data_IF_151611459963
#
_entry.id   IF_151611459963
#
_cell.length_a   1.000
_cell.length_b   1.000
_cell.length_c   1.000
_cell.angle_alpha   90.00
_cell.angle_beta   90.00
_cell.angle_gamma   90.00
#
_symmetry.space_group_name_H-M   'P 1'
#
loop_
_entity.id
_entity.type
_entity.pdbx_description
1 polymer ?
#
# COMPACT_ATOMS: atom_id res chain seq x y z
N UNK A 1 12.57 16.49 -98.45
CA UNK A 1 13.31 16.78 -96.49
C UNK A 1 13.27 17.51 -95.62
N UNK A 2 12.66 16.79 -94.63
CA UNK A 2 11.69 17.39 -93.77
C UNK A 2 12.85 18.03 -92.66
N UNK A 3 12.48 19.88 -93.17
CA UNK A 3 12.79 21.12 -92.72
C UNK A 3 12.50 20.89 -91.30
N UNK A 4 13.60 20.45 -90.11
CA UNK A 4 13.14 20.43 -88.85
C UNK A 4 13.99 21.86 -88.03
N UNK A 5 13.28 22.34 -87.25
CA UNK A 5 13.71 23.53 -86.71
C UNK A 5 14.65 23.17 -85.16
N UNK A 6 16.37 23.81 -85.42
CA UNK A 6 16.96 23.42 -84.72
C UNK A 6 15.76 24.08 -82.98
N UNK A 7 16.69 23.44 -81.85
CA UNK A 7 15.98 23.74 -80.78
C UNK A 7 17.34 24.78 -80.08
N UNK A 8 17.64 25.59 -80.79
CA UNK A 8 18.37 26.88 -79.78
C UNK A 8 17.49 27.75 -79.23
N UNK A 9 18.02 28.75 -78.58
CA UNK A 9 17.45 29.51 -77.89
C UNK A 9 16.96 30.83 -79.14
N UNK A 10 16.08 30.80 -78.81
CA UNK A 10 15.10 31.89 -80.54
C UNK A 10 14.49 31.23 -81.16
N UNK A 11 14.56 30.09 -81.67
CA UNK A 11 13.73 29.39 -82.15
C UNK A 11 12.79 28.33 -81.24
N UNK A 12 12.17 28.81 -80.52
CA UNK A 12 10.55 28.51 -79.70
C UNK A 12 9.89 29.57 -79.92
N UNK A 13 8.46 28.95 -80.19
CA UNK A 13 7.42 29.45 -79.73
C UNK A 13 6.76 29.70 -79.00
N UNK A 14 6.26 30.40 -78.12
CA UNK A 14 5.29 30.23 -77.07
C UNK A 14 4.24 30.04 -77.82
N UNK A 15 3.22 29.33 -77.27
CA UNK A 15 1.85 28.80 -77.12
C UNK A 15 1.04 29.11 -76.36
N UNK A 16 0.36 30.92 -76.56
CA UNK A 16 -0.05 31.39 -76.04
C UNK A 16 -1.90 30.52 -75.86
N UNK A 17 -2.03 29.63 -76.08
CA UNK A 17 -3.90 28.85 -76.51
C UNK A 17 -3.79 27.92 -75.17
N UNK A 18 -2.58 27.32 -74.29
CA UNK A 18 -2.48 26.67 -73.55
C UNK A 18 -2.98 27.26 -72.13
N UNK A 19 -4.15 27.03 -71.97
CA UNK A 19 -4.73 27.62 -70.43
C UNK A 19 -4.57 26.75 -69.27
N UNK A 20 -4.37 25.37 -69.18
CA UNK A 20 -4.20 24.59 -68.07
C UNK A 20 -2.97 24.41 -67.61
N UNK A 21 -2.21 24.32 -66.42
CA UNK A 21 -0.83 24.48 -65.79
C UNK A 21 -0.78 23.56 -64.90
N UNK A 22 -2.17 23.14 -64.40
CA UNK A 22 -2.16 22.21 -63.50
C UNK A 22 -0.93 21.07 -62.94
N UNK A 23 -0.08 21.08 -62.11
CA UNK A 23 1.48 20.11 -61.83
C UNK A 23 0.57 19.00 -61.68
N UNK A 24 1.23 17.93 -62.61
CA UNK A 24 0.65 16.70 -61.96
C UNK A 24 1.38 16.20 -60.69
N UNK A 25 0.78 15.29 -60.05
CA UNK A 25 0.62 14.77 -58.47
C UNK A 25 1.83 13.28 -59.28
N UNK A 26 2.45 13.21 -60.16
CA UNK A 26 3.41 12.15 -60.31
C UNK A 26 4.24 11.74 -58.76
N UNK A 27 4.14 11.91 -57.80
CA UNK A 27 4.78 11.61 -56.98
C UNK A 27 3.93 11.76 -55.57
N UNK A 28 3.75 10.26 -55.04
CA UNK A 28 3.07 10.36 -53.34
C UNK A 28 3.74 9.77 -52.20
N UNK A 29 3.75 10.71 -51.19
CA UNK A 29 4.31 9.84 -49.96
C UNK A 29 3.05 8.83 -49.42
N UNK A 30 3.24 7.48 -49.70
CA UNK A 30 2.39 6.24 -48.55
C UNK A 30 3.13 5.79 -47.97
N UNK A 31 2.44 6.22 -46.31
CA UNK A 31 3.11 5.41 -45.18
C UNK A 31 4.89 6.06 -45.44
N UNK A 32 5.39 6.96 -45.43
CA UNK A 32 6.70 7.87 -45.41
C UNK A 32 7.22 8.21 -46.52
N UNK A 33 7.53 6.90 -47.51
CA UNK A 33 7.60 6.74 -48.70
C UNK A 33 7.85 7.27 -49.67
N UNK A 34 8.28 7.87 -50.65
CA UNK A 34 8.37 8.54 -52.32
C UNK A 34 7.75 7.43 -52.78
N UNK A 35 7.10 7.39 -53.73
CA UNK A 35 6.07 6.25 -54.55
C UNK A 35 5.94 7.28 -56.42
N UNK A 36 6.46 6.94 -56.82
CA UNK A 36 5.76 7.12 -58.47
C UNK A 36 4.98 6.65 -58.95
N UNK A 37 3.68 7.55 -58.87
CA UNK A 37 2.20 7.34 -59.75
C UNK A 37 2.03 7.66 -61.16
N UNK A 38 2.12 6.30 -62.09
CA UNK A 38 1.78 6.76 -63.79
C UNK A 38 0.78 7.71 -63.72
N UNK A 39 1.20 8.49 -64.83
CA UNK A 39 -0.21 9.49 -65.30
C UNK A 39 -0.87 8.44 -66.82
N UNK A 40 -2.47 8.19 -67.02
CA UNK A 40 -2.72 8.11 -67.56
C UNK A 40 -3.42 9.16 -67.81
N UNK A 41 -3.01 10.12 -68.77
CA UNK A 41 -3.91 11.41 -68.94
C UNK A 41 -5.17 10.89 -69.84
N UNK A 42 -6.32 10.96 -69.13
CA UNK A 42 -7.60 11.11 -69.49
C UNK A 42 -7.69 12.54 -70.57
N UNK A 43 -7.67 11.91 -71.56
CA UNK A 43 -8.26 12.76 -72.31
C UNK A 43 -9.20 11.83 -73.69
N UNK A 44 -10.25 11.45 -73.44
CA UNK A 44 -11.55 10.84 -75.10
C UNK A 44 -11.45 10.93 -76.08
N UNK A 45 -10.59 12.55 -76.82
CA UNK A 45 -10.05 12.92 -77.73
C UNK A 45 -9.20 11.86 -78.36
N UNK A 46 -7.96 11.48 -77.62
CA UNK A 46 -6.71 10.48 -78.27
C UNK A 46 -7.71 9.31 -78.41
N UNK A 47 -8.47 8.77 -77.96
CA UNK A 47 -8.95 7.49 -77.59
C UNK A 47 -10.02 7.50 -78.92
N UNK A 48 -10.43 8.81 -78.60
CA UNK A 48 -11.36 8.58 -80.75
C UNK A 48 -10.54 8.34 -81.82
N UNK A 49 -9.62 9.16 -81.54
CA UNK A 49 -8.63 9.49 -82.64
C UNK A 49 -7.66 8.40 -83.23
N UNK A 50 -7.67 7.25 -82.28
CA UNK A 50 -7.46 5.96 -82.24
C UNK A 50 -8.18 4.95 -82.99
N UNK A 51 -9.63 5.41 -82.85
CA UNK A 51 -11.00 4.40 -83.34
C UNK A 51 -10.96 4.37 -84.55
N UNK A 52 -11.07 5.67 -84.96
CA UNK A 52 -10.82 6.43 -86.52
C UNK A 52 -9.44 5.61 -87.00
N UNK A 53 -8.34 5.63 -87.03
CA UNK A 53 -6.95 5.38 -86.87
C UNK A 53 -7.26 3.53 -87.55
N UNK A 54 -7.89 2.12 -86.38
CA UNK A 54 -7.89 1.00 -86.58
C UNK A 54 -9.77 0.57 -87.22
N UNK A 55 -9.96 1.38 -88.08
CA UNK A 55 -11.38 0.48 -89.25
C UNK A 55 -12.42 0.72 -88.44
N UNK A 56 -13.06 0.85 -86.98
CA UNK A 56 -14.01 0.49 -85.96
C UNK A 56 -13.96 -0.71 -85.51
N UNK A 57 -12.71 -1.11 -85.83
CA UNK A 57 -13.03 -2.97 -84.63
C UNK A 57 -12.05 -2.82 -83.39
N UNK A 58 -12.90 -2.62 -82.49
CA UNK A 58 -12.43 -1.85 -80.84
C UNK A 58 -12.34 -4.02 -80.33
N UNK A 59 -10.43 -4.11 -80.52
CA UNK A 59 -10.00 -5.17 -79.19
C UNK A 59 -10.75 -4.98 -78.29
N UNK A 60 -11.91 -5.95 -77.94
CA UNK A 60 -12.88 -5.89 -76.52
C UNK A 60 -12.10 -5.63 -75.37
N UNK A 61 -10.59 -5.61 -74.91
CA UNK A 61 -9.98 -5.33 -74.12
C UNK A 61 -9.29 -4.32 -73.78
N UNK A 62 -9.10 -3.42 -75.06
CA UNK A 62 -8.78 -2.10 -74.87
C UNK A 62 -9.77 -1.00 -74.68
N UNK A 63 -10.99 -1.81 -75.74
CA UNK A 63 -12.21 -0.82 -74.88
C UNK A 63 -12.67 -1.29 -73.44
N UNK A 64 -12.06 -1.89 -72.76
CA UNK A 64 -12.63 -1.94 -71.23
C UNK A 64 -11.63 -1.30 -70.64
N UNK A 65 -10.42 -1.49 -71.06
CA UNK A 65 -9.17 -0.18 -70.58
C UNK A 65 -9.37 1.24 -70.63
N UNK A 66 -10.01 1.64 -71.41
CA UNK A 66 -10.63 2.88 -71.87
C UNK A 66 -11.49 3.01 -71.19
N UNK A 67 -12.39 2.24 -70.93
CA UNK A 67 -13.76 2.71 -70.38
C UNK A 67 -14.24 2.66 -68.61
N UNK A 68 -12.99 1.48 -68.35
CA UNK A 68 -12.75 1.73 -66.62
C UNK A 68 -11.39 1.68 -66.53
N UNK A 69 -10.59 1.94 -66.97
CA UNK A 69 -9.26 2.19 -66.79
C UNK A 69 -8.24 0.89 -66.32
N UNK A 70 -6.87 1.13 -66.64
CA UNK A 70 -6.07 -0.52 -66.04
C UNK A 70 -6.38 -0.67 -65.34
N UNK A 71 -6.62 -2.31 -65.44
CA UNK A 71 -6.74 -2.92 -64.50
C UNK A 71 -5.72 -2.96 -63.25
N UNK A 72 -6.89 -2.55 -62.10
CA UNK A 72 -5.68 -2.22 -60.74
C UNK A 72 -4.90 -3.35 -60.64
N UNK A 73 -3.44 -3.20 -60.74
CA UNK A 73 -2.37 -4.26 -60.45
C UNK A 73 -2.60 -4.57 -58.98
N UNK A 74 -3.08 -6.19 -58.71
CA UNK A 74 -3.09 -6.40 -57.34
C UNK A 74 -2.25 -5.61 -56.59
N UNK A 75 -2.73 -5.18 -55.26
CA UNK A 75 -1.83 -4.17 -54.10
C UNK A 75 -0.69 -4.97 -54.04
N UNK A 76 0.81 -4.92 -54.43
CA UNK A 76 1.53 -5.55 -54.01
C UNK A 76 2.30 -5.41 -52.84
N UNK A 77 1.66 -6.17 -51.64
CA UNK A 77 1.77 -6.10 -50.04
C UNK A 77 3.09 -6.01 -49.77
N UNK A 78 3.35 -5.09 -49.39
CA UNK A 78 4.99 -4.61 -49.40
C UNK A 78 5.41 -5.84 -48.17
N UNK A 79 6.66 -7.00 -48.18
CA UNK A 79 7.12 -8.03 -47.31
C UNK A 79 7.60 -6.64 -46.40
N UNK A 80 7.70 -6.42 -45.34
CA UNK A 80 8.12 -5.94 -44.27
C UNK A 80 9.54 -6.88 -43.71
N UNK A 81 10.51 -6.15 -43.75
CA UNK A 81 11.72 -7.42 -42.97
C UNK A 81 11.11 -7.23 -42.01
N UNK A 82 11.22 -8.73 -40.92
CA UNK A 82 11.54 -9.28 -39.98
C UNK A 82 11.21 -8.63 -38.99
N UNK A 83 12.45 -7.97 -39.16
CA UNK A 83 13.38 -7.06 -37.53
C UNK A 83 12.55 -5.61 -37.67
N UNK A 84 11.74 -4.93 -38.76
CA UNK A 84 10.95 -4.04 -38.39
C UNK A 84 9.54 -4.49 -38.52
N UNK A 85 9.01 -5.86 -39.18
CA UNK A 85 7.66 -6.10 -38.75
C UNK A 85 7.58 -6.38 -37.37
N UNK A 86 8.62 -7.26 -36.99
CA UNK A 86 8.49 -7.46 -35.42
C UNK A 86 9.22 -7.08 -33.86
N UNK A 87 9.62 -5.33 -34.24
CA UNK A 87 10.24 -4.87 -33.43
C UNK A 87 9.30 -4.24 -32.24
N UNK A 88 9.46 -4.49 -31.38
CA UNK A 88 9.12 -4.54 -29.36
C UNK A 88 8.31 -5.57 -29.60
N UNK A 89 8.16 -6.25 -30.12
CA UNK A 89 7.22 -7.43 -30.14
C UNK A 89 7.69 -8.43 -29.40
N UNK A 90 7.86 -8.60 -27.86
CA UNK A 90 8.00 -9.74 -26.89
C UNK A 90 7.29 -10.86 -26.10
N UNK A 91 7.46 -11.96 -26.53
CA UNK A 91 7.04 -12.82 -25.93
C UNK A 91 7.35 -13.23 -24.40
N UNK A 92 6.20 -12.60 -23.42
CA UNK A 92 6.82 -13.29 -22.20
C UNK A 92 6.05 -14.56 -21.44
N UNK A 93 7.09 -14.98 -20.85
CA UNK A 93 6.95 -16.28 -20.24
C UNK A 93 6.94 -16.33 -18.80
N UNK A 94 6.17 -16.79 -17.93
CA UNK A 94 6.13 -16.99 -16.39
C UNK A 94 6.28 -18.22 -16.42
N UNK A 95 7.59 -18.55 -15.05
CA UNK A 95 7.92 -20.12 -15.38
C UNK A 95 8.74 -20.21 -13.50
N UNK A 96 9.22 -21.01 -12.70
CA UNK A 96 9.89 -21.17 -12.20
C UNK A 96 11.12 -22.17 -12.18
N UNK A 97 12.26 -22.48 -11.56
CA UNK A 97 13.11 -23.21 -11.27
C UNK A 97 13.44 -23.70 -9.92
N UNK A 98 13.80 -25.06 -10.03
CA UNK A 98 13.71 -25.43 -8.21
C UNK A 98 15.27 -25.22 -8.04
N UNK A 99 16.18 -25.01 -6.83
CA UNK A 99 17.11 -25.09 -6.76
C UNK A 99 16.93 -25.76 -5.46
N UNK A 100 18.31 -26.77 -5.38
CA UNK A 100 18.55 -27.37 -4.56
C UNK A 100 19.13 -27.03 -3.54
N UNK A 101 19.43 -26.72 -1.44
CA UNK A 101 19.92 -26.48 -0.75
C UNK A 101 20.41 -27.79 0.20
N UNK A 102 21.96 -27.49 0.28
CA UNK A 102 22.51 -28.96 0.88
C UNK A 102 22.65 -28.23 2.59
N UNK A 103 23.22 -27.14 2.91
CA UNK A 103 23.75 -26.97 4.51
C UNK A 103 22.69 -25.98 5.20
N UNK A 104 21.24 -26.29 4.68
CA UNK A 104 20.20 -25.24 5.51
C UNK A 104 19.22 -26.49 6.60
N UNK A 105 19.17 -25.43 7.93
CA UNK A 105 18.70 -26.68 8.75
C UNK A 105 16.67 -26.51 8.43
N UNK A 106 16.55 -25.42 7.73
CA UNK A 106 15.15 -25.44 7.74
C UNK A 106 14.38 -25.32 6.13
N UNK A 107 15.47 -25.54 5.11
CA UNK A 107 14.92 -25.51 3.52
C UNK A 107 15.97 -26.72 3.02
N UNK A 108 15.23 -28.04 2.18
CA UNK A 108 15.61 -28.73 1.60
C UNK A 108 15.79 -28.52 -0.48
N UNK A 109 14.95 -27.80 -0.51
CA UNK A 109 14.52 -26.69 -1.66
C UNK A 109 13.83 -25.54 -1.64
N UNK A 110 13.98 -24.67 -2.57
CA UNK A 110 13.58 -23.24 -2.85
C UNK A 110 12.95 -23.37 -4.27
N UNK A 111 12.02 -22.52 -4.25
CA UNK A 111 11.53 -22.56 -6.31
C UNK A 111 11.77 -20.81 -6.40
N UNK A 112 12.34 -20.61 -7.14
CA UNK A 112 12.51 -19.43 -7.91
C UNK A 112 11.67 -18.76 -8.95
N UNK A 113 10.79 -17.93 -8.51
CA UNK A 113 9.41 -17.47 -9.84
C UNK A 113 10.84 -16.80 -10.59
N UNK A 114 10.57 -16.94 -12.24
CA UNK A 114 11.51 -16.38 -13.21
C UNK A 114 10.34 -15.97 -14.16
N UNK A 115 10.69 -14.65 -15.04
CA UNK A 115 10.28 -14.18 -16.35
C UNK A 115 11.10 -14.92 -17.64
N UNK A 116 10.84 -15.78 -18.65
CA UNK A 116 11.62 -15.71 -19.80
C UNK A 116 10.75 -14.77 -20.93
N UNK A 117 11.55 -13.89 -21.44
CA UNK A 117 11.22 -12.92 -22.43
C UNK A 117 12.15 -13.52 -23.97
N UNK A 118 11.00 -13.79 -25.00
CA UNK A 118 11.19 -13.75 -26.10
C UNK A 118 11.37 -13.12 -27.13
N UNK A 119 12.56 -12.48 -27.60
CA UNK A 119 12.26 -11.58 -28.57
C UNK A 119 12.19 -11.69 -30.13
N UNK A 120 10.99 -11.47 -30.49
CA UNK A 120 10.31 -12.11 -32.02
C UNK A 120 11.26 -11.18 -33.29
N UNK A 121 12.14 -10.21 -32.90
CA UNK A 121 12.82 -9.60 -33.94
C UNK A 121 14.37 -10.36 -34.62
N UNK A 122 14.70 -11.18 -33.03
CA UNK A 122 16.26 -11.59 -33.14
C UNK A 122 16.11 -12.95 -32.70
N UNK A 123 14.99 -13.14 -32.70
CA UNK A 123 14.99 -14.56 -32.13
C UNK A 123 15.90 -15.05 -30.87
N UNK A 124 15.88 -13.96 -30.19
CA UNK A 124 16.61 -13.84 -28.80
C UNK A 124 15.76 -14.29 -27.48
N UNK A 125 16.69 -14.83 -26.24
CA UNK A 125 15.87 -15.11 -24.99
C UNK A 125 16.63 -14.45 -23.64
N UNK A 126 15.94 -14.00 -22.79
CA UNK A 126 16.47 -13.67 -21.60
C UNK A 126 15.50 -13.96 -20.85
N UNK A 127 16.27 -13.94 -19.57
CA UNK A 127 15.93 -15.10 -18.02
C UNK A 127 15.69 -13.77 -16.74
N UNK A 128 14.76 -13.38 -16.27
CA UNK A 128 14.72 -12.30 -14.88
C UNK A 128 13.81 -12.91 -14.19
N UNK A 129 14.58 -13.07 -12.57
CA UNK A 129 14.17 -13.02 -11.53
C UNK A 129 13.64 -12.03 -11.11
N UNK A 130 11.92 -12.13 -11.01
CA UNK A 130 11.46 -10.76 -10.21
C UNK A 130 12.09 -10.31 -8.77
N UNK A 131 12.16 -9.28 -8.51
CA UNK A 131 12.63 -8.69 -7.28
C UNK A 131 11.58 -8.97 -6.38
N UNK A 132 11.85 -9.64 -5.37
CA UNK A 132 11.13 -10.08 -4.05
C UNK A 132 11.42 -9.17 -2.86
N UNK A 133 11.24 -8.27 -2.02
CA UNK A 133 10.64 -7.29 -1.16
C UNK A 133 11.43 -8.63 0.36
N UNK A 134 12.57 -8.40 1.10
CA UNK A 134 12.87 -9.41 2.15
C UNK A 134 13.40 -10.72 1.53
N UNK A 135 14.01 -11.35 0.32
CA UNK A 135 14.14 -12.22 0.15
C UNK A 135 15.54 -12.70 0.37
N UNK A 136 16.23 -11.62 0.61
CA UNK A 136 17.79 -12.11 0.44
C UNK A 136 18.47 -12.47 -0.22
N UNK A 137 18.00 -12.63 -1.56
CA UNK A 137 19.04 -13.23 -2.66
C UNK A 137 19.27 -11.87 -3.49
N UNK A 138 20.64 -12.06 -4.28
CA UNK A 138 20.55 -11.57 -5.47
C UNK A 138 19.66 -11.83 -6.63
N UNK A 139 19.14 -10.44 -6.90
CA UNK A 139 17.70 -11.38 -7.87
C UNK A 139 17.98 -9.72 -9.05
N UNK A 140 17.27 -10.12 -10.10
CA UNK A 140 17.21 -9.56 -11.27
C UNK A 140 17.34 -10.14 -12.49
N UNK A 141 18.15 -10.21 -13.59
CA UNK A 141 18.80 -10.56 -14.83
C UNK A 141 19.51 -11.70 -14.36
N UNK A 142 18.50 -12.91 -14.74
CA UNK A 142 19.28 -14.54 -14.28
C UNK A 142 20.45 -15.00 -15.70
N UNK A 143 19.95 -14.44 -16.77
CA UNK A 143 20.60 -14.75 -18.11
C UNK A 143 20.45 -13.71 -19.02
N UNK A 144 21.30 -12.68 -19.20
CA UNK A 144 20.93 -11.82 -20.41
C UNK A 144 21.05 -12.11 -21.64
N UNK A 145 20.21 -11.29 -22.52
CA UNK A 145 19.81 -11.33 -23.45
C UNK A 145 20.72 -11.42 -24.90
N UNK A 146 20.01 -13.23 -25.18
CA UNK A 146 20.81 -13.48 -26.18
C UNK A 146 20.31 -14.73 -27.17
N UNK A 147 21.05 -15.73 -28.07
CA UNK A 147 20.25 -16.37 -28.58
C UNK A 147 20.49 -17.77 -27.89
N UNK A 148 19.81 -18.63 -27.13
CA UNK A 148 19.90 -19.59 -26.11
C UNK A 148 19.97 -21.13 -27.35
N UNK A 149 21.63 -21.75 -27.02
CA UNK A 149 20.95 -22.98 -27.46
C UNK A 149 20.58 -24.18 -26.87
N UNK A 150 19.80 -24.55 -27.89
CA UNK A 150 18.67 -25.66 -27.64
C UNK A 150 19.64 -27.08 -27.14
N UNK A 151 19.04 -27.79 -26.30
CA UNK A 151 19.85 -28.93 -25.70
C UNK A 151 19.77 -30.12 -26.82
N UNK A 152 18.85 -30.48 -27.52
CA UNK A 152 18.99 -31.62 -28.40
C UNK A 152 18.96 -31.42 -30.24
N UNK A 153 19.99 -30.08 -30.06
CA UNK A 153 20.42 -29.54 -31.52
C UNK A 153 21.98 -29.56 -31.40
N UNK A 154 22.37 -30.12 -32.50
CA UNK A 154 23.99 -29.58 -33.27
C UNK A 154 24.01 -27.99 -33.37
N UNK A 155 23.72 -27.16 -32.46
CA UNK A 155 23.93 -25.58 -32.59
C UNK A 155 22.59 -25.24 -32.82
N UNK A 156 21.72 -25.81 -32.74
CA UNK A 156 19.96 -25.01 -32.93
C UNK A 156 20.09 -23.65 -31.85
N UNK A 157 19.25 -22.96 -32.11
CA UNK A 157 18.72 -21.79 -31.10
C UNK A 157 17.19 -22.33 -30.77
N UNK A 158 16.81 -22.06 -29.62
CA UNK A 158 15.37 -22.04 -29.06
C UNK A 158 14.48 -21.16 -29.61
N UNK A 159 13.59 -21.62 -30.62
CA UNK A 159 12.47 -20.82 -30.96
C UNK A 159 11.15 -20.41 -30.22
N UNK A 160 10.49 -19.93 -30.62
CA UNK A 160 9.55 -19.53 -30.08
C UNK A 160 8.49 -20.47 -30.25
N UNK A 161 8.40 -21.26 -31.62
CA UNK A 161 7.49 -22.79 -31.50
C UNK A 161 7.98 -23.96 -30.61
N UNK A 162 9.31 -23.85 -29.85
CA UNK A 162 9.50 -24.71 -28.71
C UNK A 162 9.21 -24.57 -27.54
N UNK A 163 8.24 -23.50 -26.94
CA UNK A 163 8.15 -23.28 -25.85
C UNK A 163 6.33 -22.95 -26.04
N UNK A 164 5.93 -23.92 -24.89
CA UNK A 164 4.70 -24.53 -24.42
C UNK A 164 4.27 -24.21 -23.09
N UNK A 165 3.59 -24.13 -22.11
CA UNK A 165 2.90 -24.12 -21.42
C UNK A 165 3.04 -25.34 -20.32
N UNK A 166 3.56 -26.00 -19.59
CA UNK A 166 3.42 -27.25 -18.51
C UNK A 166 5.07 -27.91 -19.15
N UNK A 167 5.99 -27.29 -20.29
CA UNK A 167 7.06 -27.44 -20.39
C UNK A 167 8.04 -27.22 -19.99
N UNK A 168 9.31 -28.14 -19.91
CA UNK A 168 10.88 -27.72 -19.24
C UNK A 168 11.52 -26.84 -20.57
N UNK A 169 12.49 -25.99 -20.11
CA UNK A 169 12.98 -25.38 -20.72
C UNK A 169 14.70 -25.71 -20.13
N UNK A 170 15.82 -26.02 -21.00
CA UNK A 170 16.77 -26.46 -20.25
C UNK A 170 17.92 -25.38 -20.66
N UNK A 171 18.31 -24.33 -19.78
CA UNK A 171 19.27 -23.22 -20.38
C UNK A 171 20.70 -23.40 -19.48
N UNK A 172 21.22 -23.33 -20.18
CA UNK A 172 22.74 -23.59 -19.60
C UNK A 172 22.87 -24.80 -18.37
N UNK A 173 21.93 -25.70 -18.16
CA UNK A 173 22.21 -26.88 -17.33
C UNK A 173 21.04 -26.11 -15.54
N UNK A 174 20.14 -25.30 -16.73
CA UNK A 174 19.05 -25.27 -15.40
C UNK A 174 17.59 -24.92 -16.12
N UNK A 175 17.22 -26.31 -15.23
CA UNK A 175 15.83 -26.64 -16.02
C UNK A 175 14.93 -25.39 -15.83
N UNK A 176 13.67 -24.85 -16.20
CA UNK A 176 12.80 -23.77 -16.03
C UNK A 176 11.51 -24.47 -16.77
N UNK A 177 10.75 -24.56 -15.42
CA UNK A 177 9.29 -25.26 -15.80
C UNK A 177 8.31 -23.70 -16.43
N UNK A 178 7.77 -23.99 -17.47
CA UNK A 178 7.14 -22.79 -17.94
C UNK A 178 5.64 -22.99 -17.21
N UNK A 179 4.87 -21.97 -16.28
CA UNK A 179 4.20 -22.51 -15.64
C UNK A 179 2.98 -21.41 -16.81
N UNK A 180 2.75 -20.23 -16.99
CA UNK A 180 2.26 -19.30 -17.48
C UNK A 180 2.53 -18.12 -18.59
N UNK A 181 1.63 -17.76 -19.57
CA UNK A 181 1.89 -16.56 -21.06
C UNK A 181 1.09 -15.22 -20.47
N UNK A 182 1.50 -14.40 -20.94
CA UNK A 182 0.95 -13.24 -21.00
C UNK A 182 -0.12 -13.67 -21.95
N UNK A 183 -1.37 -12.53 -21.70
CA UNK A 183 -2.45 -12.07 -22.50
C UNK A 183 -2.07 -12.07 -24.65
N UNK A 184 -1.21 -11.45 -24.34
CA UNK A 184 -0.57 -10.66 -25.77
C UNK A 184 -0.24 -11.85 -26.46
N UNK A 185 0.98 -12.97 -25.75
CA UNK A 185 1.50 -13.87 -25.68
C UNK A 185 0.77 -15.29 -26.42
N UNK A 186 -0.77 -15.35 -25.48
CA UNK A 186 -1.18 -16.38 -25.98
C UNK A 186 -2.18 -15.92 -27.09
N UNK A 187 -2.30 -14.88 -27.23
CA UNK A 187 -2.98 -14.68 -29.16
C UNK A 187 -2.03 -14.34 -29.81
N UNK A 188 -0.73 -14.20 -29.85
CA UNK A 188 -0.05 -14.41 -30.79
C UNK A 188 0.60 -15.76 -31.25
N UNK A 189 0.53 -16.97 -30.27
CA UNK A 189 0.65 -18.26 -30.01
C UNK A 189 -0.58 -19.16 -30.86
N UNK A 190 -1.84 -18.56 -30.46
CA UNK A 190 -3.11 -19.16 -31.13
C UNK A 190 -3.20 -18.76 -32.77
N UNK A 191 -2.93 -17.12 -32.74
CA UNK A 191 -2.76 -16.91 -34.34
C UNK A 191 -1.89 -17.34 -35.13
N UNK A 192 -0.52 -18.05 -34.70
CA UNK A 192 0.69 -18.38 -35.40
C UNK A 192 0.54 -20.10 -35.37
N UNK A 193 -0.91 -20.69 -34.61
CA UNK A 193 -1.24 -22.00 -35.33
C UNK A 193 -0.73 -22.78 -34.08
N UNK A 194 -0.04 -22.16 -33.06
CA UNK A 194 0.81 -23.34 -31.69
C UNK A 194 -0.61 -23.49 -31.03
N UNK A 195 -1.04 -24.79 -30.22
CA UNK A 195 -2.00 -25.07 -29.13
C UNK A 195 -1.69 -25.05 -27.80
N UNK A 196 -1.85 -23.97 -27.51
CA UNK A 196 -1.52 -23.94 -25.86
C UNK A 196 -1.69 -24.62 -24.60
N UNK A 197 -0.89 -25.04 -23.79
CA UNK A 197 -1.68 -26.02 -22.58
C UNK A 197 -2.10 -25.52 -21.76
N UNK A 198 -2.77 -25.98 -20.97
CA UNK A 198 -3.54 -24.79 -19.66
C UNK A 198 -2.40 -24.78 -18.21
N UNK A 199 -2.48 -23.19 -18.14
CA UNK A 199 -1.59 -22.68 -17.54
C UNK A 199 -1.22 -23.30 -15.97
N UNK A 200 -0.34 -23.99 -15.52
CA UNK A 200 -0.01 -24.19 -14.15
C UNK A 200 0.62 -23.84 -13.33
N UNK A 201 -0.31 -23.95 -11.79
CA UNK A 201 0.26 -22.64 -10.67
C UNK A 201 2.05 -23.15 -9.58
N UNK A 202 2.37 -22.15 -9.65
CA UNK A 202 3.42 -22.23 -9.23
C UNK A 202 3.59 -23.28 -8.23
N UNK A 203 4.27 -24.26 -7.47
CA UNK A 203 4.30 -24.74 -6.60
C UNK A 203 4.54 -24.11 -5.48
N UNK A 204 3.80 -24.39 -4.23
CA UNK A 204 4.26 -23.51 -2.47
C UNK A 204 5.46 -23.80 -2.39
N UNK A 205 6.68 -22.58 -1.73
CA UNK A 205 7.97 -22.82 -1.41
C UNK A 205 7.61 -23.09 0.10
N UNK A 206 8.42 -24.40 0.61
CA UNK A 206 8.39 -24.17 2.03
C UNK A 206 8.68 -23.30 2.83
N UNK A 207 9.69 -22.13 2.17
CA UNK A 207 9.68 -20.75 3.05
C UNK A 207 8.86 -19.89 3.09
N UNK A 208 8.16 -20.34 2.09
CA UNK A 208 6.55 -19.44 2.14
C UNK A 208 5.60 -19.63 2.70
N UNK A 209 5.43 -21.15 2.82
CA UNK A 209 4.51 -21.81 3.54
C UNK A 209 4.84 -21.15 5.04
N UNK A 210 5.99 -21.37 5.62
CA UNK A 210 6.51 -21.09 6.51
C UNK A 210 6.18 -19.61 7.42
N UNK A 211 6.20 -18.86 6.22
CA UNK A 211 5.91 -17.01 6.69
C UNK A 211 4.42 -16.97 6.78
N UNK A 212 3.55 -17.60 6.12
CA UNK A 212 2.17 -17.86 6.04
C UNK A 212 1.97 -18.25 7.39
N UNK A 213 2.15 -19.43 7.55
CA UNK A 213 1.98 -20.36 9.18
C UNK A 213 2.64 -19.15 10.20
N UNK A 214 3.68 -18.36 10.43
CA UNK A 214 3.95 -17.38 11.17
C UNK A 214 3.34 -15.96 11.57
N UNK A 215 2.39 -15.98 10.64
CA UNK A 215 1.50 -14.88 10.33
C UNK A 215 2.83 -13.34 10.05
N UNK A 216 1.56 -12.15 9.99
CA UNK A 216 2.77 -10.75 10.46
C UNK A 216 3.16 -10.33 11.61
N UNK A 217 3.92 -9.78 11.43
CA UNK A 217 4.53 -9.85 12.91
C UNK A 217 3.45 -9.00 13.69
N UNK A 218 2.49 -9.09 14.21
CA UNK A 218 1.72 -8.17 14.88
C UNK A 218 2.92 -7.20 15.57
N UNK A 219 2.48 -5.68 15.01
CA UNK A 219 2.63 -4.76 15.18
C UNK A 219 2.00 -4.56 16.48
N UNK A 220 2.98 -4.27 17.40
CA UNK A 220 2.49 -3.93 18.80
C UNK A 220 2.21 -2.68 18.65
N UNK A 221 1.43 -2.28 18.14
CA UNK A 221 0.22 -0.89 18.41
C UNK A 221 0.35 -0.72 19.33
N UNK A 222 0.48 0.38 20.53
CA UNK A 222 -0.11 0.42 21.65
C UNK A 222 -1.82 1.21 21.77
N UNK A 223 -2.61 0.00 21.69
CA UNK A 223 -3.92 0.55 21.41
C UNK A 223 -4.80 0.86 23.24
N UNK A 224 -5.10 2.30 23.26
CA UNK A 224 -6.15 2.75 23.58
C UNK A 224 -6.13 3.03 25.13
N UNK A 225 -5.70 2.18 25.69
CA UNK A 225 -5.27 3.34 27.02
C UNK A 225 -4.88 4.72 27.13
N UNK A 226 -4.27 4.70 26.17
CA UNK A 226 -3.69 6.79 26.29
C UNK A 226 -5.23 7.23 26.00
N UNK A 227 -5.91 6.86 25.21
CA UNK A 227 -7.29 7.39 24.68
C UNK A 227 -8.34 7.05 26.18
N UNK A 228 -8.22 6.05 26.63
CA UNK A 228 -9.58 6.35 27.54
C UNK A 228 -9.04 7.18 28.83
N UNK A 229 -7.48 7.55 28.98
CA UNK A 229 -6.76 8.12 29.99
C UNK A 229 -7.15 9.38 29.80
N UNK A 230 -7.08 10.17 28.30
CA UNK A 230 -7.37 11.32 28.34
C UNK A 230 -8.84 11.89 27.34
N UNK A 231 -9.92 10.47 27.81
CA UNK A 231 -11.28 11.14 27.45
C UNK A 231 -11.79 11.33 28.69
N UNK A 232 -10.98 10.33 29.68
CA UNK A 232 -11.40 10.90 31.36
C UNK A 232 -11.39 11.79 31.71
N UNK A 233 -9.87 12.50 31.58
CA UNK A 233 -9.07 13.66 31.68
C UNK A 233 -10.18 14.74 31.04
N UNK A 234 -10.52 14.68 29.71
CA UNK A 234 -11.20 16.24 28.89
C UNK A 234 -12.23 15.84 29.67
N UNK A 235 -13.33 15.11 30.32
CA UNK A 235 -14.74 15.24 30.88
C UNK A 235 -14.77 15.03 31.64
N UNK A 236 -14.16 15.19 32.56
CA UNK A 236 -13.63 15.37 34.34
C UNK A 236 -12.63 16.85 34.75
N UNK A 237 -12.56 16.88 33.31
CA UNK A 237 -11.60 18.48 33.71
C UNK A 237 -11.39 19.41 34.68
N UNK A 238 -11.13 19.87 35.68
CA UNK A 238 -11.75 21.07 36.65
C UNK A 238 -12.83 20.54 37.45
N UNK A 239 -13.12 19.44 37.93
CA UNK A 239 -14.26 18.65 39.05
C UNK A 239 -13.66 18.28 39.54
N UNK A 240 -14.09 18.92 40.54
CA UNK A 240 -13.00 18.09 42.04
C UNK A 240 -13.91 18.31 43.08
N UNK A 241 -13.55 16.97 43.57
CA UNK A 241 -14.78 16.61 44.86
C UNK A 241 -13.80 17.35 46.38
N UNK A 242 -14.60 18.30 47.16
CA UNK A 242 -14.13 18.94 48.36
C UNK A 242 -14.78 18.57 49.32
N UNK A 243 -14.06 18.13 50.41
CA UNK A 243 -14.58 17.71 51.30
C UNK A 243 -13.42 18.27 53.08
N UNK A 244 -14.53 18.66 54.08
CA UNK A 244 -13.95 19.24 54.99
C UNK A 244 -13.86 18.43 55.90
N UNK A 245 -12.55 17.88 56.78
CA UNK A 245 -12.21 17.38 57.70
C UNK A 245 -11.58 17.74 58.52
N UNK A 246 -11.68 16.70 59.53
CA UNK A 246 -10.61 16.88 60.70
C UNK A 246 -9.69 15.78 61.28
N UNK A 247 -8.44 16.58 60.98
CA UNK A 247 -7.70 15.64 61.61
C UNK A 247 -6.97 15.58 62.81
N UNK A 248 -6.89 14.52 63.79
CA UNK A 248 -6.57 14.20 65.14
C UNK A 248 -5.23 14.10 65.17
N UNK A 249 -4.50 15.03 65.06
CA UNK A 249 -2.88 14.50 65.14
C UNK A 249 -2.51 14.25 66.79
N UNK A 250 -2.40 13.26 66.82
CA UNK A 250 -1.80 12.45 68.17
C UNK A 250 -0.56 12.43 68.79
N UNK A 251 0.39 12.71 67.20
CA UNK A 251 1.97 12.75 68.06
C UNK A 251 2.36 13.93 68.16
N UNK A 252 1.32 14.85 68.39
CA UNK A 252 1.49 16.32 68.70
C UNK A 252 1.12 16.16 70.68
N UNK A 253 1.73 16.83 71.15
CA UNK A 253 1.72 16.84 72.68
C UNK A 253 1.51 18.21 73.32
N UNK A 254 0.50 18.41 73.40
CA UNK A 254 -0.95 17.57 73.64
C UNK A 254 -1.28 17.52 72.06
N UNK A 255 -2.21 16.17 72.07
CA UNK A 255 -3.01 15.97 70.52
C UNK A 255 -3.85 17.34 70.27
N UNK A 256 -4.16 17.58 69.08
CA UNK A 256 -4.35 18.65 68.85
C UNK A 256 -5.44 18.61 67.55
N UNK A 257 -6.92 18.84 67.56
CA UNK A 257 -7.78 18.73 66.30
C UNK A 257 -7.31 19.80 64.80
N UNK A 258 -6.89 19.10 64.34
CA UNK A 258 -6.46 20.05 62.89
C UNK A 258 -7.51 19.74 61.67
N UNK A 259 -8.42 21.18 61.24
CA UNK A 259 -9.15 21.14 60.25
C UNK A 259 -8.33 20.66 58.94
N UNK A 260 -8.51 20.43 58.09
CA UNK A 260 -7.97 19.38 56.77
C UNK A 260 -9.42 20.19 55.61
N UNK A 261 -8.42 19.85 54.39
CA UNK A 261 -9.45 20.20 53.23
C UNK A 261 -8.80 18.76 52.23
N UNK A 262 -9.66 17.93 52.05
CA UNK A 262 -9.50 17.00 51.16
C UNK A 262 -10.42 17.33 49.64
N UNK A 263 -9.64 17.08 48.84
CA UNK A 263 -9.58 17.25 47.32
C UNK A 263 -9.86 15.82 46.32
N UNK A 264 -10.14 15.37 45.96
CA UNK A 264 -10.28 14.70 45.18
C UNK A 264 -10.59 15.08 43.61
N UNK A 265 -9.81 14.78 42.81
CA UNK A 265 -9.45 15.04 41.30
C UNK A 265 -10.02 13.99 40.28
N UNK A 266 -11.53 13.87 39.53
CA UNK A 266 -11.97 13.12 39.04
C UNK A 266 -11.45 12.65 37.52
N UNK A 267 -10.66 13.79 36.83
CA UNK A 267 -10.01 14.12 35.85
C UNK A 267 -8.34 12.68 36.12
N UNK A 268 -8.02 12.67 37.28
CA UNK A 268 -6.56 11.54 37.37
C UNK A 268 -6.50 10.90 38.51
N UNK A 269 -7.82 10.59 39.51
CA UNK A 269 -8.15 9.47 40.61
C UNK A 269 -7.08 9.92 41.80
N UNK A 270 -6.81 11.27 41.39
CA UNK A 270 -5.31 11.50 42.81
C UNK A 270 -6.63 12.57 44.01
N UNK A 271 -5.54 12.58 45.17
CA UNK A 271 -5.92 13.01 46.19
C UNK A 271 -4.97 14.07 46.67
N UNK A 272 -5.64 14.99 47.19
CA UNK A 272 -4.62 16.30 47.86
C UNK A 272 -5.39 16.48 48.91
N UNK A 273 -4.28 16.41 50.01
CA UNK A 273 -4.89 17.21 51.54
C UNK A 273 -4.26 18.40 51.97
N UNK A 274 -5.30 19.42 51.97
CA UNK A 274 -4.52 20.77 52.86
C UNK A 274 -4.85 20.49 53.73
N UNK A 275 -4.21 21.47 54.55
CA UNK A 275 -4.51 22.20 55.99
C UNK A 275 -4.89 23.57 55.97
N UNK A 276 -6.13 23.84 56.63
CA UNK A 276 -7.14 25.39 56.86
C UNK A 276 -5.96 25.53 58.15
N UNK A 277 -5.24 26.64 58.05
CA UNK A 277 -4.53 27.32 58.84
C UNK A 277 -5.77 28.86 59.75
N UNK A 278 -6.50 28.46 60.72
CA UNK A 278 -6.12 29.54 61.84
C UNK A 278 -5.86 30.75 61.95
N UNK A 279 -6.04 32.18 62.16
CA UNK A 279 -5.61 33.46 61.95
C UNK A 279 -4.96 32.88 63.42
N UNK A 280 -3.26 33.65 63.85
CA UNK A 280 -2.69 33.69 64.81
C UNK A 280 -2.81 32.30 65.37
N UNK A 281 -2.47 30.99 64.36
CA UNK A 281 -2.01 29.66 64.98
C UNK A 281 -0.92 29.11 65.42
N UNK A 282 0.16 30.15 64.72
CA UNK A 282 1.76 30.00 65.40
C UNK A 282 2.18 28.85 64.58
N UNK A 283 1.83 28.20 63.55
CA UNK A 283 2.52 27.42 62.24
C UNK A 283 2.87 28.51 61.25
N UNK A 284 3.47 27.41 60.22
CA UNK A 284 4.52 28.36 59.03
C UNK A 284 3.50 28.12 58.06
N UNK A 285 2.69 29.02 57.24
CA UNK A 285 2.13 28.62 56.35
C UNK A 285 2.05 27.71 55.63
N UNK A 286 2.30 26.72 55.44
CA UNK A 286 2.15 25.68 54.10
C UNK A 286 0.73 24.91 54.93
N UNK A 287 0.58 25.15 53.23
CA UNK A 287 -0.93 24.50 53.43
C UNK A 287 -0.85 23.24 52.96
N UNK A 288 -0.31 22.89 52.19
CA UNK A 288 -0.34 21.10 51.76
C UNK A 288 0.33 20.27 52.75
N UNK A 289 -0.48 19.21 52.86
CA UNK A 289 -0.39 18.03 54.22
C UNK A 289 0.15 17.07 53.15
N UNK A 290 -0.72 16.74 52.29
CA UNK A 290 -0.20 15.53 51.47
C UNK A 290 -0.40 16.56 49.78
N UNK A 291 0.65 16.38 49.11
CA UNK A 291 0.34 16.92 47.20
C UNK A 291 0.17 15.72 46.77
N UNK A 292 -0.42 16.54 45.70
CA UNK A 292 -1.80 16.04 44.56
C UNK A 292 -1.21 14.33 44.01
N UNK A 293 -1.76 13.41 44.88
CA UNK A 293 -1.09 11.84 44.64
C UNK A 293 -2.49 10.87 44.14
N UNK A 294 -2.03 9.67 43.32
CA UNK A 294 -2.69 8.65 43.87
C UNK A 294 -2.50 7.94 45.27
N UNK A 295 -3.50 7.83 46.34
CA UNK A 295 -3.35 6.82 47.56
C UNK A 295 -4.06 5.94 47.55
N UNK A 296 -3.03 5.09 47.63
CA UNK A 296 -3.84 3.53 48.15
C UNK A 296 -4.67 3.70 49.09
N UNK A 297 -5.87 2.48 49.43
CA UNK A 297 -6.29 2.41 50.65
C UNK A 297 -5.66 1.06 51.65
N UNK A 298 -4.84 0.56 50.79
CA UNK A 298 -4.23 -1.02 51.80
C UNK A 298 -2.39 -0.85 51.54
N UNK A 299 -2.24 0.26 51.70
CA UNK A 299 -0.43 0.57 51.13
C UNK A 299 0.40 -0.42 52.27
N UNK A 300 -0.12 -0.50 53.40
CA UNK A 300 0.25 -2.09 54.01
C UNK A 300 -0.03 -3.41 54.21
N UNK A 301 -1.21 -3.39 53.50
CA UNK A 301 -1.69 -4.84 53.16
C UNK A 301 -1.32 -5.53 51.52
N UNK A 302 -0.26 -5.67 51.56
CA UNK A 302 0.10 -6.28 50.13
C UNK A 302 -0.46 -7.89 50.66
N UNK A 303 -0.66 -9.09 49.96
CA UNK A 303 -1.33 -10.17 49.58
C UNK A 303 -0.21 -10.88 50.00
N UNK A 304 -0.16 -11.54 50.97
CA UNK A 304 1.42 -12.51 51.59
C UNK A 304 1.74 -13.43 49.95
N UNK A 305 1.34 -13.48 49.34
CA UNK A 305 1.75 -14.32 47.88
C UNK A 305 2.52 -13.21 46.73
N UNK A 306 2.39 -11.83 47.98
CA UNK A 306 3.53 -11.12 46.49
C UNK A 306 5.10 -11.24 46.81
N UNK A 307 6.05 -11.61 45.86
CA UNK A 307 7.49 -11.49 46.47
C UNK A 307 8.44 -10.54 46.63
N UNK A 308 7.82 -9.36 47.61
CA UNK A 308 8.74 -8.63 47.68
C UNK A 308 9.93 -8.78 47.42
N UNK A 309 10.95 -9.41 47.92
CA UNK A 309 11.90 -9.23 47.83
C UNK A 309 13.34 -9.60 46.46
N UNK A 310 12.18 -9.50 45.45
CA UNK A 310 12.78 -9.10 43.96
C UNK A 310 11.55 -8.70 42.81
N UNK A 311 10.51 -8.27 42.83
CA UNK A 311 9.63 -7.43 42.60
C UNK A 311 9.10 -5.81 42.98
N UNK A 312 9.06 -5.14 42.44
CA UNK A 312 8.35 -3.63 42.79
C UNK A 312 6.89 -3.84 42.22
N UNK A 313 6.00 -3.40 43.26
CA UNK A 313 4.52 -3.32 43.41
C UNK A 313 4.26 -2.63 42.32
N UNK A 314 3.72 -3.57 41.42
CA UNK A 314 3.20 -2.70 40.08
C UNK A 314 2.17 -1.36 40.48
N UNK A 315 1.48 -0.57 39.91
CA UNK A 315 0.49 0.13 40.12
C UNK A 315 -0.79 -0.39 40.03
N UNK A 316 -1.09 -1.95 39.16
CA UNK A 316 -2.09 -2.64 39.10
C UNK A 316 -2.08 -3.11 39.97
N UNK A 317 -1.37 -3.84 41.17
CA UNK A 317 -1.42 -4.71 41.96
C UNK A 317 -2.27 -3.90 43.09
N UNK A 318 -2.42 -2.17 43.45
CA UNK A 318 -2.87 -1.64 44.60
C UNK A 318 -4.73 -1.22 44.05
N UNK A 319 -4.83 -1.55 45.55
CA UNK A 319 -6.28 -1.06 45.59
C UNK A 319 -6.42 0.51 45.68
N UNK A 320 -6.36 1.75 44.63
CA UNK A 320 -6.52 2.99 44.86
C UNK A 320 -7.83 3.78 45.63
N UNK A 321 -7.59 4.66 46.13
CA UNK A 321 -8.70 5.33 46.61
C UNK A 321 -10.05 5.59 45.60
N UNK A 322 -11.10 5.07 45.37
CA UNK A 322 -12.25 5.62 44.73
C UNK A 322 -13.20 6.88 45.11
N UNK A 323 -13.95 7.17 44.65
CA UNK A 323 -15.35 8.91 45.14
C UNK A 323 -15.96 7.92 46.25
N UNK A 324 -16.26 6.51 46.10
CA UNK A 324 -17.10 6.05 46.80
C UNK A 324 -16.66 5.43 48.17
N UNK A 325 -15.32 5.50 48.31
CA UNK A 325 -14.60 5.25 49.87
C UNK A 325 -15.16 6.71 50.82
N UNK A 326 -15.03 7.74 49.78
CA UNK A 326 -15.29 9.21 50.85
C UNK A 326 -16.84 9.25 51.10
N UNK A 327 -17.18 9.90 52.22
CA UNK A 327 -18.67 9.97 52.87
C UNK A 327 -18.41 10.97 53.58
N UNK A 328 -19.17 12.00 53.87
CA UNK A 328 -19.31 12.63 55.19
C UNK A 328 -20.02 11.44 56.52
N UNK A 329 -19.19 11.49 57.36
CA UNK A 329 -19.14 10.92 58.72
C UNK A 329 -18.51 9.95 58.80
N UNK A 330 -17.81 9.79 58.00
CA UNK A 330 -16.76 8.23 57.71
C UNK A 330 -15.37 8.77 58.49
N UNK A 331 -14.99 8.32 58.88
CA UNK A 331 -12.83 8.25 59.20
C UNK A 331 -12.32 7.40 57.88
N UNK A 332 -11.36 8.56 57.26
CA UNK A 332 -10.78 7.80 56.24
C UNK A 332 -9.23 8.02 56.15
N UNK A 333 -8.19 6.87 56.93
CA UNK A 333 -6.86 6.68 56.65
C UNK A 333 -6.49 6.88 55.17
N UNK A 334 -5.20 8.32 55.42
CA UNK A 334 -4.71 8.64 54.61
C UNK A 334 -3.16 8.34 54.88
N UNK A 335 -2.16 7.68 54.44
CA UNK A 335 -1.16 7.67 55.05
C UNK A 335 -0.44 7.61 56.42
N UNK A 336 -1.29 7.11 57.11
CA UNK A 336 -1.54 6.55 58.54
C UNK A 336 -2.12 7.60 59.13
N UNK A 337 -2.73 8.75 58.48
CA UNK A 337 -3.06 9.87 59.09
C UNK A 337 -4.97 9.39 59.42
N UNK A 338 -5.49 9.50 60.58
CA UNK A 338 -7.02 9.18 60.53
C UNK A 338 -7.56 10.41 60.51
N UNK A 339 -8.58 11.08 59.25
CA UNK A 339 -9.41 11.86 58.89
C UNK A 339 -10.76 12.04 58.85
N UNK A 340 -11.45 12.50 59.91
CA UNK A 340 -12.68 12.17 60.40
C UNK A 340 -13.25 13.26 59.20
N UNK A 341 -13.82 13.06 57.70
CA UNK A 341 -14.84 13.98 57.11
C UNK A 341 -16.25 14.41 57.58
N UNK A 342 -16.26 15.62 58.14
CA UNK A 342 -17.66 16.28 58.53
C UNK A 342 -18.47 17.20 57.80
N UNK A 343 -17.72 17.63 56.65
CA UNK A 343 -18.72 18.46 55.48
C UNK A 343 -17.87 18.09 54.12
N UNK A 344 -18.51 18.41 53.52
CA UNK A 344 -18.33 18.86 52.11
C UNK A 344 -18.75 19.74 51.24
N UNK A 345 -18.59 19.89 50.33
CA UNK A 345 -18.56 21.28 48.96
C UNK A 345 -20.02 21.07 48.49
N UNK A 346 -21.07 22.06 48.35
CA UNK A 346 -22.03 21.70 47.16
C UNK A 346 -21.97 21.40 45.72
N UNK A 347 -20.88 21.21 45.28
CA UNK A 347 -21.04 20.15 43.81
C UNK A 347 -20.81 19.07 44.31
N UNK A 348 -19.82 18.80 45.53
CA UNK A 348 -19.50 17.31 46.09
C UNK A 348 -21.02 16.74 45.81
N UNK A 349 -22.31 17.82 46.59
CA UNK A 349 -23.50 16.98 46.93
C UNK A 349 -23.99 16.82 45.74
N UNK A 350 -24.16 17.37 44.68
CA UNK A 350 -24.95 17.23 43.47
C UNK A 350 -23.79 16.32 42.63
N UNK A 351 -23.11 15.91 42.54
CA UNK A 351 -22.15 14.83 41.98
C UNK A 351 -22.60 13.54 42.79
N UNK A 352 -22.47 13.73 44.14
CA UNK A 352 -22.79 12.35 44.60
C UNK A 352 -24.06 11.97 44.55
N UNK A 353 -25.39 12.83 44.26
CA UNK A 353 -26.80 12.47 44.11
C UNK A 353 -26.84 12.21 42.70
N UNK A 354 -26.44 12.68 41.60
CA UNK A 354 -26.11 12.49 40.08
C UNK A 354 -25.73 11.29 39.93
N UNK A 355 -24.47 10.67 40.30
CA UNK A 355 -23.61 9.92 39.69
C UNK A 355 -24.11 8.53 40.92
N UNK A 356 -24.29 8.52 42.42
CA UNK A 356 -24.55 7.63 43.20
C UNK A 356 -25.83 7.48 43.94
N UNK A 357 -26.53 8.16 43.43
CA UNK A 357 -28.48 8.17 44.11
C UNK A 357 -28.25 8.82 45.82
N UNK A 358 -27.08 9.21 46.13
CA UNK A 358 -26.71 9.60 47.72
C UNK A 358 -27.24 10.68 48.08
N UNK A 359 -28.35 11.07 48.77
CA UNK A 359 -28.89 12.08 49.43
C UNK A 359 -28.41 12.47 50.92
N UNK A 360 -27.91 11.65 51.53
CA UNK A 360 -27.59 11.69 52.91
C UNK A 360 -26.27 12.52 53.30
N UNK A 361 -25.50 13.22 52.39
CA UNK A 361 -24.44 14.00 52.71
C UNK A 361 -24.33 15.01 53.76
N UNK A 362 -25.78 14.96 54.98
CA UNK A 362 -25.52 16.08 55.82
C UNK A 362 -24.50 17.08 56.37
N UNK A 363 -24.03 17.85 57.14
CA UNK A 363 -22.98 18.06 57.81
C UNK A 363 -22.81 18.13 59.00
N UNK A 364 -22.02 17.36 59.96
CA UNK A 364 -21.90 17.03 60.96
C UNK A 364 -21.22 18.03 61.84
N UNK A 365 -21.86 18.78 62.51
CA UNK A 365 -21.39 19.51 63.50
C UNK A 365 -20.25 19.32 64.45
N UNK A 366 -19.21 19.79 64.38
CA UNK A 366 -17.79 19.34 64.35
C UNK A 366 -17.61 19.51 66.23
N UNK A 367 -18.39 19.58 66.97
CA UNK A 367 -19.00 19.94 68.32
C UNK A 367 -19.28 18.77 68.97
N UNK A 368 -19.89 17.57 67.96
CA UNK A 368 -20.63 15.98 68.37
C UNK A 368 -19.31 15.31 67.71
N UNK A 369 -18.25 14.80 68.35
CA UNK A 369 -17.90 14.17 68.45
C UNK A 369 -18.48 12.85 69.38
N UNK A 370 -19.54 11.70 68.50
CA UNK A 370 -19.53 10.60 69.95
C UNK A 370 -18.04 9.71 70.34
N UNK A 371 -18.08 10.37 71.75
CA UNK A 371 -17.18 9.45 72.31
C UNK A 371 -17.08 7.91 72.08
N UNK A 372 -15.78 7.39 71.33
CA UNK A 372 -15.75 5.99 70.74
C UNK A 372 -16.61 5.02 72.37
N UNK A 373 -17.65 4.16 71.87
CA UNK A 373 -17.78 3.25 73.20
C UNK A 373 -16.52 2.36 73.83
N UNK A 374 -16.49 2.73 74.93
CA UNK A 374 -15.34 1.33 75.30
C UNK A 374 -15.90 0.26 75.65
N UNK A 375 -15.65 -0.79 74.81
CA UNK A 375 -15.95 -1.69 75.03
C UNK A 375 -15.01 -2.58 76.39
N UNK A 376 -15.44 -2.63 77.37
CA UNK A 376 -15.24 -3.33 78.39
C UNK A 376 -14.39 -4.57 78.20
#
# INVERSE_FOLDING_TARGET
MNQSLPCLPGYNFRDFTKTHFGLPRTLIYSKGVPVPQPIFSATTKRALELLDAQNKVLDTEKAAELTYGPKRSPKREIQLPRHLAMDKKVLRFSGYFREEIFDWSRENYRIRPVKVLYYLQDDTMEVIEPKTANSGLLQGTLFKRHAFPHPNGKGRKYLWKDLNLRKDIMVYGINIRLTDCDQWTREYLIDAGLELNEPEPIPPDPHQQQKLTMGPRKEMRPRSLEDEKLHKFLTNDRKVLRFYGIWQDILSEPPEMRRVILQYYLADDTLEVLEDHARNCGRIPFKVLVRKQKIAVDANELPDSFPKSYLEVKEDDMTWFKPQDLRTGKDVVILGKKIFLYDCDEFTRHYYKAHFGIEDMESIGVAEKPKPAVSR
#
